data_IF_240125637127
#
_entry.id   IF_240125637127
#
_cell.length_a   1.000
_cell.length_b   1.000
_cell.length_c   1.000
_cell.angle_alpha   90.00
_cell.angle_beta   90.00
_cell.angle_gamma   90.00
#
_symmetry.space_group_name_H-M   'P 1'
#
loop_
_entity.id
_entity.type
_entity.pdbx_description
1 polymer ?
#
# COMPACT_ATOMS: atom_id res chain seq x y z
N UNK A 1 -18.44 -4.82 -15.43
CA UNK A 1 -17.51 -5.69 -15.61
C UNK A 1 -16.52 -6.11 -15.48
N UNK A 2 -16.46 -7.20 -15.54
CA UNK A 2 -15.58 -8.45 -14.61
C UNK A 2 -14.32 -8.28 -14.68
N UNK A 3 -13.45 -8.18 -14.16
CA UNK A 3 -12.12 -8.10 -14.35
C UNK A 3 -11.27 -9.42 -14.02
N UNK A 4 -10.63 -9.75 -15.39
CA UNK A 4 -10.49 -11.32 -14.91
C UNK A 4 -8.87 -11.18 -14.57
N UNK A 5 -9.01 -11.35 -12.96
CA UNK A 5 -7.57 -11.10 -12.07
C UNK A 5 -6.42 -12.50 -12.31
N UNK A 6 -7.11 -13.28 -12.93
CA UNK A 6 -5.79 -14.60 -12.97
C UNK A 6 -5.81 -15.23 -11.48
N UNK A 7 -5.34 -16.59 -11.47
CA UNK A 7 -5.19 -17.02 -10.66
C UNK A 7 -4.22 -17.17 -9.58
N UNK A 8 -3.61 -15.95 -9.48
CA UNK A 8 -2.63 -15.56 -8.41
C UNK A 8 -2.83 -13.99 -7.60
N UNK A 9 -4.63 -13.88 -8.02
CA UNK A 9 -4.61 -12.83 -7.19
C UNK A 9 -6.53 -13.51 -6.62
N UNK A 10 -6.44 -12.86 -5.17
CA UNK A 10 -7.41 -12.89 -4.31
C UNK A 10 -8.20 -11.38 -4.42
N UNK A 11 -8.96 -10.80 -4.29
CA UNK A 11 -9.31 -9.96 -3.58
C UNK A 11 -10.01 -10.03 -1.79
N UNK A 12 -9.46 -9.58 -1.18
CA UNK A 12 -10.49 -9.38 0.11
C UNK A 12 -10.87 -8.29 0.50
N UNK A 13 -12.33 -8.44 0.79
CA UNK A 13 -13.13 -7.13 0.92
C UNK A 13 -12.75 -6.09 1.67
N UNK A 14 -12.74 -4.78 0.93
CA UNK A 14 -12.73 -3.31 2.16
C UNK A 14 -13.29 -3.91 3.71
N UNK A 15 -12.38 -3.35 4.60
CA UNK A 15 -13.28 -3.28 6.01
C UNK A 15 -13.97 -2.30 6.26
N UNK A 16 -15.53 -3.03 6.17
CA UNK A 16 -16.76 -2.00 6.08
C UNK A 16 -16.90 -1.86 7.33
N UNK A 17 -16.99 -0.74 8.08
CA UNK A 17 -17.88 -0.76 9.65
C UNK A 17 -19.14 -1.21 9.37
N UNK A 18 -20.04 -0.72 8.31
CA UNK A 18 -21.83 -1.32 8.40
C UNK A 18 -21.81 -2.57 8.34
N UNK A 19 -21.29 -3.47 8.11
CA UNK A 19 -21.50 -5.00 8.27
C UNK A 19 -20.56 -5.39 9.21
N UNK A 20 -20.37 -5.00 10.05
CA UNK A 20 -19.60 -5.50 11.29
C UNK A 20 -20.73 -5.54 12.71
N UNK A 21 -21.55 -6.22 12.20
CA UNK A 21 -22.55 -6.39 13.28
C UNK A 21 -21.77 -7.67 14.15
N UNK A 22 -21.40 -7.08 15.69
CA UNK A 22 -21.21 -7.70 16.22
C UNK A 22 -19.73 -8.79 16.02
N UNK A 23 -18.59 -8.48 15.53
CA UNK A 23 -17.62 -8.43 15.02
C UNK A 23 -16.46 -7.78 14.72
N UNK A 24 -15.40 -7.61 15.74
CA UNK A 24 -14.23 -6.66 15.46
C UNK A 24 -13.60 -6.68 13.89
N UNK A 25 -13.62 -5.33 13.66
CA UNK A 25 -13.01 -5.18 12.30
C UNK A 25 -12.00 -5.87 11.97
N UNK A 26 -10.88 -5.73 12.57
CA UNK A 26 -9.63 -6.22 12.82
C UNK A 26 -9.87 -8.23 12.35
N UNK A 27 -10.42 -8.55 13.35
CA UNK A 27 -10.67 -10.14 12.99
C UNK A 27 -11.12 -10.83 11.94
N UNK A 28 -12.60 -9.89 11.34
CA UNK A 28 -12.99 -9.87 10.38
C UNK A 28 -12.03 -10.02 8.99
N UNK A 29 -11.51 -8.99 8.48
CA UNK A 29 -10.14 -8.47 7.75
C UNK A 29 -9.24 -10.12 8.22
N UNK A 30 -8.56 -9.78 9.25
CA UNK A 30 -7.61 -10.82 9.21
C UNK A 30 -8.41 -11.85 8.64
N UNK A 31 -9.97 -12.65 9.35
CA UNK A 31 -9.89 -14.12 8.81
C UNK A 31 -10.18 -14.17 7.32
N UNK A 32 -10.58 -12.88 6.55
CA UNK A 32 -10.26 -12.93 5.34
C UNK A 32 -9.53 -12.79 4.68
N UNK A 33 -8.32 -12.39 4.64
CA UNK A 33 -6.79 -12.34 4.38
C UNK A 33 -6.34 -13.58 4.63
N UNK A 34 -7.05 -14.35 5.92
CA UNK A 34 -6.80 -15.89 5.80
C UNK A 34 -7.29 -16.86 4.88
N UNK A 35 -8.35 -16.31 4.77
CA UNK A 35 -9.18 -17.66 3.80
C UNK A 35 -8.94 -17.08 2.25
N UNK A 36 -8.07 -16.33 2.13
CA UNK A 36 -7.84 -15.96 0.40
C UNK A 36 -6.34 -16.53 0.66
N UNK A 37 -5.06 -16.27 1.29
CA UNK A 37 -3.94 -17.08 1.22
C UNK A 37 -3.90 -18.61 1.87
N UNK A 38 -4.93 -18.93 2.50
CA UNK A 38 -5.32 -20.27 2.28
C UNK A 38 -6.07 -21.13 0.57
N UNK A 39 -6.88 -20.38 0.48
CA UNK A 39 -7.19 -20.73 -1.04
C UNK A 39 -6.40 -20.47 -2.42
N UNK A 40 -5.29 -19.37 -1.61
CA UNK A 40 -3.71 -19.33 -3.09
C UNK A 40 -2.96 -20.74 -2.95
N UNK A 41 -2.71 -20.94 -1.43
CA UNK A 41 -2.19 -22.47 -1.33
C UNK A 41 -2.64 -23.33 -2.15
N UNK A 42 -4.15 -23.97 -1.63
CA UNK A 42 -5.14 -25.21 -2.06
C UNK A 42 -4.74 -24.95 -3.72
N UNK A 43 -4.08 -23.97 -4.42
CA UNK A 43 -4.11 -24.21 -5.72
C UNK A 43 -2.40 -23.79 -5.74
N UNK A 44 -1.44 -24.26 -4.97
CA UNK A 44 0.03 -24.59 -5.41
C UNK A 44 0.17 -22.97 -5.06
N UNK A 45 -0.05 -21.93 -5.03
CA UNK A 45 0.39 -20.96 -4.97
C UNK A 45 0.69 -20.37 -3.47
N UNK A 46 1.93 -19.77 -4.03
CA UNK A 46 2.27 -19.21 -2.22
C UNK A 46 1.95 -17.51 -2.29
N UNK A 47 1.33 -17.22 -1.19
CA UNK A 47 1.03 -16.33 -0.63
C UNK A 47 2.32 -15.04 -0.88
N UNK A 48 2.87 -14.00 -1.77
CA UNK A 48 4.04 -13.52 -2.35
C UNK A 48 3.82 -11.97 -1.55
N UNK A 49 2.58 -11.68 -1.28
CA UNK A 49 1.98 -9.93 -0.70
C UNK A 49 0.50 -9.82 -0.59
N UNK A 50 0.64 -8.58 0.59
CA UNK A 50 -0.67 -8.20 0.91
C UNK A 50 -0.73 -6.60 0.68
N UNK A 51 -1.52 -6.24 -0.61
CA UNK A 51 -1.47 -4.96 -1.48
C UNK A 51 -2.68 -4.52 -0.75
N UNK A 52 -2.97 -3.28 0.03
CA UNK A 52 -3.57 -1.95 0.80
C UNK A 52 -3.70 -0.65 0.32
N UNK A 53 -4.58 0.33 0.06
CA UNK A 53 -4.86 1.46 0.11
C UNK A 53 -4.87 1.96 1.20
N UNK A 54 -3.78 2.69 2.00
CA UNK A 54 -3.89 2.96 3.39
C UNK A 54 -5.27 3.66 4.06
N UNK A 55 -6.45 3.89 2.98
CA UNK A 55 -7.60 4.74 3.14
C UNK A 55 -8.67 3.80 2.54
N UNK A 56 -8.43 2.88 2.02
CA UNK A 56 -9.49 2.01 1.21
C UNK A 56 -9.93 3.27 0.48
N UNK A 57 -9.79 4.27 -0.20
CA UNK A 57 -9.83 5.27 -0.43
C UNK A 57 -11.33 5.17 -1.50
N UNK A 58 -10.82 4.01 -2.52
CA UNK A 58 -12.07 4.08 -3.28
C UNK A 58 -13.09 3.12 -2.77
N UNK A 59 -13.11 2.10 -1.90
CA UNK A 59 -14.49 1.34 -0.95
C UNK A 59 -14.75 2.74 -0.05
N UNK A 60 -14.73 3.60 0.36
CA UNK A 60 -15.54 4.99 0.48
C UNK A 60 -14.94 5.29 1.64
N UNK A 61 -12.96 5.48 2.04
CA UNK A 61 -12.87 5.82 2.64
C UNK A 61 -13.00 5.66 4.25
N UNK A 62 -12.43 4.53 4.28
CA UNK A 62 -12.11 3.85 5.57
C UNK A 62 -11.18 3.76 6.22
N UNK A 63 -10.60 4.47 6.94
CA UNK A 63 -9.59 4.61 7.83
C UNK A 63 -9.32 3.62 8.79
N UNK A 64 -9.95 3.09 9.14
CA UNK A 64 -10.27 1.97 10.53
C UNK A 64 -9.51 3.21 11.69
N UNK A 65 -9.58 2.42 12.73
CA UNK A 65 -8.64 2.36 14.16
C UNK A 65 -7.14 1.79 13.89
N UNK A 66 -6.36 2.77 14.62
CA UNK A 66 -5.00 2.26 14.36
C UNK A 66 -4.53 0.72 14.89
N UNK A 67 -3.71 0.44 14.24
CA UNK A 67 -3.53 -1.27 14.09
C UNK A 67 -4.21 -2.55 13.73
N UNK A 68 -5.46 -2.05 13.05
CA UNK A 68 -6.66 -3.26 12.95
C UNK A 68 -6.30 -3.95 12.02
N UNK A 69 -5.36 -3.30 10.76
CA UNK A 69 -4.38 -4.63 9.90
C UNK A 69 -3.40 -5.49 10.65
N UNK A 70 -3.08 -5.52 11.42
CA UNK A 70 -1.70 -5.55 12.04
C UNK A 70 -1.72 -7.30 11.97
N UNK A 71 -2.68 -7.75 12.37
CA UNK A 71 -2.87 -9.05 12.33
C UNK A 71 -2.94 -9.71 11.07
N UNK A 72 -3.68 -9.41 10.11
CA UNK A 72 -3.84 -9.05 8.43
C UNK A 72 -2.56 -9.28 7.81
N UNK A 73 -1.38 -8.81 8.38
CA UNK A 73 -0.22 -7.93 7.62
C UNK A 73 0.46 -9.26 8.01
N UNK A 74 0.42 -9.64 10.12
CA UNK A 74 1.09 -11.40 10.35
C UNK A 74 1.13 -12.05 9.93
N UNK A 75 -0.55 -12.09 9.30
CA UNK A 75 -0.33 -13.63 8.58
C UNK A 75 0.29 -13.76 7.10
N UNK A 76 0.53 -12.75 6.53
CA UNK A 76 1.45 -12.56 5.25
C UNK A 76 2.53 -12.77 5.31
N UNK A 77 3.09 -11.91 6.04
CA UNK A 77 4.78 -11.84 7.06
C UNK A 77 4.99 -13.38 7.25
N UNK A 78 4.18 -14.42 7.70
CA UNK A 78 4.17 -15.89 8.35
C UNK A 78 4.16 -16.37 7.18
N UNK A 79 4.11 -16.50 6.00
CA UNK A 79 3.75 -17.10 4.60
C UNK A 79 5.00 -16.82 3.72
N UNK A 80 5.82 -15.61 4.33
CA UNK A 80 6.84 -14.89 3.78
C UNK A 80 6.75 -14.01 2.79
N UNK A 81 5.65 -13.61 2.54
CA UNK A 81 4.97 -12.30 1.74
C UNK A 81 5.72 -11.21 2.09
N UNK A 82 5.08 -10.30 1.33
CA UNK A 82 5.34 -8.65 1.65
C UNK A 82 3.87 -7.97 1.94
N UNK A 83 4.26 -6.73 3.02
CA UNK A 83 3.19 -5.81 3.21
C UNK A 83 3.53 -4.62 2.26
N UNK A 84 2.32 -4.02 1.06
CA UNK A 84 2.34 -3.17 0.19
C UNK A 84 1.38 -2.29 0.53
N UNK A 85 2.01 -0.76 0.55
CA UNK A 85 0.95 -0.02 0.66
C UNK A 85 0.75 1.25 -0.62
N UNK A 86 -0.46 1.21 -1.36
CA UNK A 86 -0.96 1.43 -2.18
C UNK A 86 -1.26 3.60 -1.48
N UNK A 87 -0.07 4.06 -1.71
CA UNK A 87 0.01 5.84 -1.08
C UNK A 87 -0.47 6.36 -2.76
N UNK A 88 -1.26 6.07 -3.65
CA UNK A 88 -1.44 7.07 -4.75
C UNK A 88 -2.53 7.74 -4.50
N UNK A 89 -3.22 7.48 -3.64
CA UNK A 89 -4.26 8.29 -2.89
C UNK A 89 -3.82 8.88 -1.68
N UNK A 90 -3.41 8.22 -0.64
CA UNK A 90 -3.67 9.26 0.91
C UNK A 90 -1.85 9.74 0.67
N UNK A 91 -1.05 9.55 0.07
CA UNK A 91 -0.09 10.18 0.23
C UNK A 91 0.07 11.39 0.09
N UNK A 92 1.41 11.87 0.00
CA UNK A 92 1.22 13.84 0.13
C UNK A 92 0.51 14.63 1.19
N UNK A 93 0.30 14.20 2.06
CA UNK A 93 -0.39 14.93 2.88
C UNK A 93 -1.44 14.94 2.72
N UNK A 94 -2.49 14.38 1.76
CA UNK A 94 -3.65 14.25 1.85
C UNK A 94 -4.69 13.99 3.13
N UNK A 95 -3.86 13.18 3.52
CA UNK A 95 -4.97 13.11 5.18
C UNK A 95 -4.64 13.90 6.55
N UNK A 96 -3.46 15.40 6.07
CA UNK A 96 -3.44 15.96 6.96
C UNK A 96 -2.56 16.28 7.68
N UNK A 97 -2.20 15.33 8.90
CA UNK A 97 -1.68 15.18 10.16
C UNK A 97 -0.39 14.11 9.83
N UNK A 98 -0.09 13.80 8.58
CA UNK A 98 0.74 13.21 8.21
C UNK A 98 1.23 13.02 6.54
N UNK A 99 2.47 12.77 6.47
CA UNK A 99 2.69 12.89 4.71
C UNK A 99 2.37 11.72 3.86
N UNK A 100 2.04 10.39 4.78
CA UNK A 100 1.58 8.77 4.17
C UNK A 100 0.49 8.49 4.99
N UNK A 101 -0.60 8.26 4.20
CA UNK A 101 -1.69 7.58 5.23
C UNK A 101 -1.03 6.58 6.05
N UNK A 102 0.20 5.54 5.98
CA UNK A 102 -0.09 4.49 6.19
C UNK A 102 0.57 4.45 7.64
N UNK A 103 1.18 5.90 8.15
CA UNK A 103 1.56 6.55 9.26
C UNK A 103 0.17 6.60 10.24
N UNK A 104 -0.72 6.39 9.85
CA UNK A 104 -2.15 6.06 10.96
C UNK A 104 -2.07 4.86 11.12
N UNK A 105 -1.24 3.87 10.55
CA UNK A 105 -1.66 2.21 10.29
C UNK A 105 -1.08 1.75 11.69
N UNK A 106 0.07 2.57 11.90
CA UNK A 106 0.96 1.81 12.84
C UNK A 106 1.56 0.70 12.22
N UNK A 107 1.99 0.49 11.28
CA UNK A 107 2.72 -0.22 10.40
C UNK A 107 3.73 0.02 9.53
N UNK A 108 4.72 -0.70 9.14
CA UNK A 108 5.86 -0.27 8.50
C UNK A 108 6.02 -1.35 7.24
N UNK A 109 6.02 -0.72 6.38
CA UNK A 109 5.39 -1.29 4.73
C UNK A 109 6.64 -1.83 3.85
N UNK A 110 6.47 -3.24 3.67
CA UNK A 110 7.97 -3.30 3.03
C UNK A 110 8.07 -2.69 1.44
N UNK A 111 7.34 -1.41 0.97
CA UNK A 111 6.96 -1.18 -0.17
C UNK A 111 5.90 -0.56 -0.18
N UNK A 112 6.12 0.77 -0.85
CA UNK A 112 5.10 1.54 -1.01
C UNK A 112 4.79 2.25 -2.57
N UNK A 113 3.90 2.23 -3.00
CA UNK A 113 3.42 3.07 -4.34
C UNK A 113 3.25 4.52 -4.28
N UNK A 114 3.35 5.25 -5.22
CA UNK A 114 3.83 6.47 -5.14
C UNK A 114 3.39 6.90 -7.22
N UNK A 115 2.28 8.46 -6.89
CA UNK A 115 1.79 8.40 -8.10
C UNK A 115 1.13 9.99 -8.29
N UNK A 116 0.00 10.11 -8.73
CA UNK A 116 -0.91 11.17 -8.67
C UNK A 116 -0.57 12.64 -8.13
N UNK A 117 -0.30 13.19 -6.96
CA UNK A 117 0.12 14.57 -6.53
C UNK A 117 1.26 14.35 -6.90
N UNK A 118 2.30 12.99 -6.81
CA UNK A 118 3.80 13.29 -6.74
C UNK A 118 4.22 14.12 -7.76
N UNK A 119 4.03 14.78 -8.71
CA UNK A 119 4.20 15.12 -9.72
C UNK A 119 3.27 16.87 -9.80
N UNK A 120 2.30 17.08 -9.67
CA UNK A 120 1.21 17.70 -9.35
C UNK A 120 0.60 17.95 -10.80
N UNK A 121 0.34 16.92 -11.26
CA UNK A 121 0.09 17.06 -12.64
C UNK A 121 1.01 16.53 -13.95
N UNK A 122 2.53 16.66 -13.14
CA UNK A 122 3.52 15.80 -14.25
C UNK A 122 3.39 14.45 -14.13
N UNK A 123 3.50 13.91 -14.65
CA UNK A 123 3.63 12.24 -15.54
C UNK A 123 5.25 11.90 -14.03
N UNK A 124 4.62 11.24 -12.99
CA UNK A 124 5.74 10.98 -12.33
C UNK A 124 5.07 9.21 -11.43
N UNK A 125 5.57 8.54 -11.11
CA UNK A 125 5.37 7.80 -10.07
C UNK A 125 6.63 6.88 -9.20
N UNK A 126 6.49 6.56 -8.26
CA UNK A 126 8.06 5.91 -7.42
C UNK A 126 6.76 4.60 -7.04
N UNK A 127 8.15 3.94 -6.77
CA UNK A 127 8.10 2.25 -5.69
C UNK A 127 9.00 3.23 -5.14
N UNK A 128 8.87 3.06 -2.95
CA UNK A 128 9.98 2.99 -2.40
C UNK A 128 9.64 1.20 -2.04
N UNK A 129 11.15 0.88 -1.31
CA UNK A 129 10.94 -0.21 -1.07
C UNK A 129 12.02 -0.58 0.06
N UNK A 130 11.50 -1.42 0.97
CA UNK A 130 13.48 -1.63 1.94
C UNK A 130 14.40 -1.89 1.06
N UNK A 131 15.89 -1.81 1.28
CA UNK A 131 16.86 -2.06 0.97
C UNK A 131 16.98 -3.45 0.19
N UNK A 132 16.19 -4.34 1.61
CA UNK A 132 16.85 -5.87 1.20
C UNK A 132 15.95 -6.36 -0.20
N UNK A 133 14.43 -5.59 -0.25
CA UNK A 133 13.96 -6.09 -1.08
C UNK A 133 13.99 -5.11 -2.40
N UNK A 134 15.15 -3.94 -2.62
CA UNK A 134 15.58 -3.68 -3.35
C UNK A 134 16.54 -4.59 -4.24
N UNK A 135 16.88 -4.91 -3.61
CA UNK A 135 18.87 -5.49 -3.44
C UNK A 135 18.64 -6.89 -4.23
N UNK A 136 17.00 -7.64 -3.46
CA UNK A 136 16.98 -9.55 -4.18
C UNK A 136 16.39 -9.07 -5.61
N UNK A 137 15.29 -8.01 -5.74
CA UNK A 137 14.87 -7.67 -7.06
C UNK A 137 16.01 -7.50 -8.27
N UNK A 138 16.83 -6.15 -7.77
CA UNK A 138 17.99 -6.31 -8.75
C UNK A 138 18.95 -6.69 -9.18
N UNK A 139 18.83 -8.16 -8.17
CA UNK A 139 19.71 -9.70 -8.86
C UNK A 139 19.27 -10.38 -9.22
N UNK A 140 18.07 -10.63 -9.35
CA UNK A 140 17.23 -10.93 -10.66
C UNK A 140 16.43 -10.97 -11.93
N UNK A 141 16.30 -9.17 -11.82
CA UNK A 141 15.75 -8.53 -12.35
C UNK A 141 16.11 -7.48 -13.06
N UNK A 142 16.46 -7.45 -14.30
CA UNK A 142 16.67 -6.29 -15.05
C UNK A 142 15.79 -5.00 -15.60
N UNK A 143 15.68 -4.80 -14.53
CA UNK A 143 14.46 -3.47 -14.86
C UNK A 143 14.73 -2.89 -15.23
N UNK A 144 14.50 -2.04 -16.65
CA UNK A 144 14.51 -0.25 -17.03
C UNK A 144 13.58 0.16 -17.32
N UNK A 145 13.40 1.24 -17.37
CA UNK A 145 12.47 2.15 -17.81
C UNK A 145 12.91 3.52 -18.47
N UNK A 146 12.53 3.84 -19.37
CA UNK A 146 13.16 4.73 -20.55
C UNK A 146 13.28 6.09 -19.88
N UNK A 147 12.10 6.05 -19.56
CA UNK A 147 11.43 7.48 -18.63
C UNK A 147 11.34 7.75 -16.98
N UNK A 148 11.99 6.95 -16.75
CA UNK A 148 11.97 6.63 -14.99
C UNK A 148 13.31 7.18 -14.96
N UNK A 149 13.02 8.43 -13.84
CA UNK A 149 13.85 9.30 -13.28
C UNK A 149 14.70 10.64 -14.25
N UNK A 150 13.38 10.59 -15.53
CA UNK A 150 14.03 11.97 -16.01
C UNK A 150 14.02 13.27 -15.29
N UNK A 151 14.56 14.12 -15.60
CA UNK A 151 15.24 15.17 -14.75
C UNK A 151 13.78 16.36 -14.57
N UNK A 152 12.69 16.58 -15.62
CA UNK A 152 11.98 17.10 -15.66
C UNK A 152 10.70 16.51 -15.02
N UNK A 153 10.33 15.25 -14.72
CA UNK A 153 9.71 14.88 -13.63
C UNK A 153 10.13 14.65 -12.28
N UNK A 154 11.47 14.33 -11.96
CA UNK A 154 12.06 14.38 -10.69
C UNK A 154 12.40 15.77 -10.19
N UNK A 155 12.30 17.36 -11.35
CA UNK A 155 12.33 18.53 -10.77
C UNK A 155 10.82 18.90 -10.09
N UNK A 156 9.77 18.72 -10.90
CA UNK A 156 8.30 18.31 -10.44
C UNK A 156 8.23 17.78 -9.06
N UNK A 157 8.97 16.57 -9.42
CA UNK A 157 8.48 15.59 -7.33
C UNK A 157 9.05 16.36 -6.09
N UNK A 158 10.34 17.16 -6.72
CA UNK A 158 11.49 17.53 -5.89
C UNK A 158 10.49 18.92 -5.23
N UNK A 159 10.21 19.88 -6.40
CA UNK A 159 9.13 21.18 -6.15
C UNK A 159 7.86 20.45 -5.18
N UNK A 160 7.46 19.38 -5.18
CA UNK A 160 5.74 18.76 -4.45
C UNK A 160 6.15 18.92 -3.36
N UNK A 161 7.58 17.75 -2.75
CA UNK A 161 8.11 16.89 -1.57
C UNK A 161 8.18 18.45 -0.52
N UNK A 162 9.17 19.29 -1.28
CA UNK A 162 9.54 20.81 -0.60
C UNK A 162 8.25 21.80 -0.17
N UNK A 163 7.01 21.57 -1.26
CA UNK A 163 6.43 22.30 -0.72
C UNK A 163 5.27 21.54 0.46
N UNK A 164 5.40 20.28 0.23
CA UNK A 164 4.71 19.67 1.38
C UNK A 164 5.50 19.72 2.97
N UNK A 165 6.80 19.40 2.81
CA UNK A 165 7.81 19.65 4.05
C UNK A 165 7.30 21.07 4.59
N UNK A 166 7.09 21.94 3.35
CA UNK A 166 7.03 23.39 4.36
C UNK A 166 5.85 23.80 5.07
N UNK A 167 4.51 23.07 3.99
CA UNK A 167 3.41 23.01 5.23
C UNK A 167 2.63 22.55 6.11
N UNK A 168 4.45 21.64 6.95
CA UNK A 168 3.88 21.21 7.92
C UNK A 168 3.19 19.72 7.85
N UNK A 169 3.17 19.38 6.69
CA UNK A 169 2.77 17.83 6.22
C UNK A 169 4.04 16.50 6.71
N UNK A 170 4.66 16.98 8.60
CA UNK A 170 5.29 16.12 8.93
C UNK A 170 4.60 15.28 9.64
N UNK A 171 5.36 14.30 10.28
CA UNK A 171 4.68 13.44 11.27
C UNK A 171 4.54 14.05 12.23
N UNK A 172 3.86 14.42 13.56
CA UNK A 172 3.43 14.80 14.70
C UNK A 172 4.67 14.16 15.41
N UNK A 173 5.55 15.24 16.09
CA UNK A 173 6.50 14.76 17.07
C UNK A 173 6.49 13.32 18.27
#
# INVERSE_FOLDING_TARGET
MTVDLGPHVRLVWAPRLYHAEGTDLAERFTRDVEAAAADLRRHGIHPAALIVDSLFTRDGILPGPAGFLKEAVDVIRRAGGLFIVDEVQPGFGCTGGYLWGFQRLDLSPDTVTLGKPMGNGQPIAGVLATADALAEFGRYSRYFNTFAGNAVSCAAALAVAACCARRGCRRPG
#
